data_IF_345322469735
#
_entry.id   IF_345322469735
#
_cell.length_a   1.000
_cell.length_b   1.000
_cell.length_c   1.000
_cell.angle_alpha   90.00
_cell.angle_beta   90.00
_cell.angle_gamma   90.00
#
_symmetry.space_group_name_H-M   'P 1'
#
loop_
_entity.id
_entity.type
_entity.pdbx_description
1 polymer ?
#
# COMPACT_ATOMS: atom_id res chain seq x y z
N UNK A 1 1.98 19.32 -2.78
CA UNK A 1 1.84 17.99 -2.55
C UNK A 1 0.07 18.09 -2.93
N UNK A 2 -0.34 18.69 -3.53
CA UNK A 2 -1.83 18.84 -3.92
C UNK A 2 -2.67 17.59 -4.49
N UNK A 3 -1.81 16.66 -5.44
CA UNK A 3 -2.39 15.64 -5.96
C UNK A 3 -2.56 14.10 -4.64
N UNK A 4 -1.84 14.18 -3.77
CA UNK A 4 -1.57 13.27 -3.01
C UNK A 4 -3.25 13.58 -2.11
N UNK A 5 -3.28 14.58 -1.52
CA UNK A 5 -4.62 15.02 -0.49
C UNK A 5 -5.87 14.69 -1.71
N UNK A 6 -5.63 15.10 -3.03
CA UNK A 6 -6.94 14.30 -3.95
C UNK A 6 -7.11 13.14 -3.95
N UNK A 7 -6.11 12.41 -4.00
CA UNK A 7 -6.19 11.19 -4.46
C UNK A 7 -6.69 10.64 -3.19
N UNK A 8 -6.03 10.98 -1.96
CA UNK A 8 -6.84 10.51 -0.38
C UNK A 8 -8.41 10.63 -0.52
N UNK A 9 -9.14 12.27 -0.84
CA UNK A 9 -10.37 12.42 -0.85
C UNK A 9 -11.00 11.44 -2.10
N UNK A 10 -10.66 10.92 -3.03
CA UNK A 10 -11.55 9.95 -3.97
C UNK A 10 -11.56 8.45 -3.73
N UNK A 11 -10.49 8.50 -2.51
CA UNK A 11 -10.55 7.09 -2.03
C UNK A 11 -12.19 6.04 -1.98
N UNK A 12 -12.89 6.67 -1.73
CA UNK A 12 -14.14 6.25 -1.35
C UNK A 12 -15.29 6.55 -2.50
N UNK A 13 -14.87 6.91 -3.67
CA UNK A 13 -15.46 6.90 -4.70
C UNK A 13 -16.39 5.75 -5.08
N UNK A 14 -17.10 5.93 -5.94
CA UNK A 14 -18.34 4.98 -6.18
C UNK A 14 -17.52 3.94 -7.02
N UNK A 15 -17.27 4.51 -8.18
CA UNK A 15 -16.27 4.08 -9.04
C UNK A 15 -14.62 3.38 -8.82
N UNK A 16 -14.77 2.18 -8.93
CA UNK A 16 -13.44 1.17 -8.62
C UNK A 16 -12.36 1.50 -9.88
N UNK A 17 -12.41 2.02 -10.58
CA UNK A 17 -11.37 2.99 -11.89
C UNK A 17 -10.51 4.20 -10.91
N UNK A 18 -11.60 5.03 -10.13
CA UNK A 18 -11.19 6.32 -9.55
C UNK A 18 -10.10 5.77 -8.25
N UNK A 19 -10.44 5.10 -7.40
CA UNK A 19 -10.20 4.02 -6.27
C UNK A 19 -8.63 3.58 -6.66
N UNK A 20 -8.70 2.77 -7.84
CA UNK A 20 -7.44 2.06 -8.47
C UNK A 20 -6.40 3.15 -8.52
N UNK A 21 -7.10 4.61 -9.35
CA UNK A 21 -6.26 5.36 -9.90
C UNK A 21 -5.38 6.11 -9.00
N UNK A 22 -6.37 6.62 -8.04
CA UNK A 22 -5.79 7.45 -6.22
C UNK A 22 -4.73 6.38 -5.96
N UNK A 23 -5.06 4.97 -5.60
CA UNK A 23 -4.37 4.22 -4.91
C UNK A 23 -3.04 4.17 -5.69
N UNK A 24 -2.75 4.24 -6.85
CA UNK A 24 -1.72 4.31 -8.06
C UNK A 24 -0.88 5.60 -7.97
N UNK A 25 -1.55 6.28 -7.44
CA UNK A 25 -0.97 7.91 -7.45
C UNK A 25 -0.59 8.19 -6.09
N UNK A 26 -1.09 7.09 -4.92
CA UNK A 26 -0.46 6.92 -3.58
C UNK A 26 0.83 6.14 -3.77
N UNK A 27 0.81 4.84 -4.58
CA UNK A 27 1.62 4.06 -4.95
C UNK A 27 3.14 5.35 -5.46
N UNK A 28 3.28 5.91 -6.39
CA UNK A 28 4.12 6.46 -7.40
C UNK A 28 4.46 8.14 -6.30
N UNK A 29 3.50 8.75 -5.93
CA UNK A 29 3.81 10.06 -4.84
C UNK A 29 3.71 10.12 -3.72
N UNK A 30 3.40 9.24 -2.76
CA UNK A 30 3.10 8.98 -0.98
C UNK A 30 4.80 9.56 -1.16
N UNK A 31 4.69 9.83 0.24
CA UNK A 31 6.05 10.04 1.29
C UNK A 31 7.17 9.15 0.91
N UNK A 32 8.15 8.76 0.90
CA UNK A 32 8.85 7.84 1.33
C UNK A 32 10.17 8.14 2.54
N UNK A 33 10.39 9.54 2.26
CA UNK A 33 11.48 9.59 3.45
C UNK A 33 10.92 9.21 5.08
N UNK A 34 11.67 8.68 5.37
CA UNK A 34 11.65 8.27 7.13
C UNK A 34 12.88 9.31 7.81
N UNK A 35 12.55 10.57 7.52
CA UNK A 35 13.75 11.52 8.19
C UNK A 35 13.34 11.79 9.70
N UNK A 36 14.45 11.44 10.63
CA UNK A 36 14.24 11.49 11.87
C UNK A 36 14.52 12.98 12.00
N UNK A 37 14.19 14.03 11.22
CA UNK A 37 14.55 15.62 11.67
C UNK A 37 13.53 16.77 11.57
N UNK A 38 12.14 15.73 10.67
CA UNK A 38 10.85 16.33 11.38
C UNK A 38 9.76 15.28 11.66
N UNK A 39 9.24 15.22 12.68
CA UNK A 39 8.26 14.57 13.23
C UNK A 39 6.48 14.89 12.73
N UNK A 40 6.70 15.91 12.10
CA UNK A 40 5.44 16.39 11.33
C UNK A 40 5.27 15.42 9.95
N UNK A 41 6.72 15.00 9.69
CA UNK A 41 6.32 14.56 7.73
C UNK A 41 6.27 12.52 7.89
N UNK A 42 7.24 12.65 9.31
CA UNK A 42 7.02 10.86 9.64
C UNK A 42 5.17 10.78 9.83
N UNK A 43 4.66 11.40 10.23
CA UNK A 43 3.00 11.27 10.31
C UNK A 43 2.69 10.70 9.27
N UNK A 44 2.89 11.32 8.17
CA UNK A 44 2.03 11.38 6.82
C UNK A 44 2.56 10.50 6.19
N UNK A 45 3.87 9.82 6.08
CA UNK A 45 4.50 8.81 5.63
C UNK A 45 3.86 7.25 6.51
N UNK A 46 3.35 7.74 8.07
CA UNK A 46 3.07 6.66 8.33
C UNK A 46 1.08 6.44 7.78
N UNK A 47 1.16 7.91 7.73
CA UNK A 47 -0.44 6.93 7.03
C UNK A 47 -0.60 6.91 5.76
N UNK A 48 0.26 7.12 4.86
CA UNK A 48 0.37 6.90 3.62
C UNK A 48 0.23 4.64 3.92
N UNK A 49 0.92 4.23 4.57
CA UNK A 49 1.32 2.94 4.32
C UNK A 49 -0.23 2.15 4.80
N UNK A 50 -0.95 2.97 5.85
CA UNK A 50 -1.96 2.52 6.21
C UNK A 50 -3.44 2.57 5.79
N UNK A 51 -3.67 4.00 4.46
CA UNK A 51 -4.18 4.36 4.32
C UNK A 51 -4.43 3.31 2.79
N UNK A 52 -3.13 2.94 2.37
CA UNK A 52 -3.50 1.65 1.39
C UNK A 52 -3.76 0.62 1.98
N UNK A 53 -2.98 0.52 3.02
CA UNK A 53 -3.41 -0.89 3.87
C UNK A 53 -4.84 -1.42 4.01
N UNK A 54 -5.83 -0.15 4.47
CA UNK A 54 -7.02 -0.23 4.33
C UNK A 54 -7.86 -0.72 3.64
N UNK A 55 -7.41 -0.65 2.01
CA UNK A 55 -7.83 -1.27 0.63
C UNK A 55 -7.36 -2.27 0.34
N UNK A 56 -6.99 -3.18 1.16
CA UNK A 56 -6.30 -4.70 0.84
C UNK A 56 -8.23 -5.58 1.16
N UNK A 57 -8.81 -5.12 1.68
CA UNK A 57 -10.50 -5.22 1.84
C UNK A 57 -11.38 -4.95 0.86
N UNK A 58 -11.06 -4.02 0.10
CA UNK A 58 -12.22 -3.26 -0.57
C UNK A 58 -12.83 -4.59 -1.79
N UNK A 59 -13.64 -4.12 -2.07
CA UNK A 59 -15.01 -5.30 -1.99
C UNK A 59 -14.77 -5.65 -3.79
N UNK A 60 -14.42 -4.17 -4.64
CA UNK A 60 -13.59 -4.68 -5.79
C UNK A 60 -12.24 -5.46 -5.67
N UNK A 61 -12.11 -6.72 -6.38
CA UNK A 61 -10.82 -7.57 -6.45
C UNK A 61 -9.78 -6.61 -6.92
N UNK A 62 -9.74 -5.94 -7.97
CA UNK A 62 -9.23 -4.90 -8.89
C UNK A 62 -8.34 -3.68 -8.36
N UNK A 63 -9.23 -3.44 -6.61
CA UNK A 63 -8.54 -2.40 -5.91
C UNK A 63 -7.99 -2.77 -4.77
N UNK A 64 -8.32 -4.20 -4.55
CA UNK A 64 -7.25 -5.20 -3.76
C UNK A 64 -6.10 -5.14 -3.99
N UNK A 65 -6.18 -5.32 -5.70
CA UNK A 65 -4.85 -5.82 -6.46
C UNK A 65 -3.81 -4.46 -6.42
N UNK A 66 -4.61 -3.32 -6.97
CA UNK A 66 -4.08 -1.73 -7.18
C UNK A 66 -3.51 -1.28 -5.70
N UNK A 67 -3.81 -1.38 -4.57
CA UNK A 67 -3.69 -1.50 -3.22
C UNK A 67 -1.85 -2.08 -3.27
N UNK A 68 -2.21 -3.54 -3.35
CA UNK A 68 -0.84 -4.32 -3.16
C UNK A 68 0.23 -3.81 -3.97
N UNK A 69 0.14 -3.58 -5.64
CA UNK A 69 1.11 -2.64 -6.08
C UNK A 69 1.39 -1.37 -5.46
N UNK A 70 0.56 -0.53 -4.99
CA UNK A 70 0.78 0.52 -4.58
C UNK A 70 1.79 0.33 -3.22
N UNK A 71 1.38 -0.42 -2.73
CA UNK A 71 2.64 -0.52 -1.54
C UNK A 71 3.76 -1.37 -1.84
N UNK A 72 3.81 -2.27 -2.50
CA UNK A 72 5.31 -2.32 -3.74
C UNK A 72 5.57 -1.62 -4.24
N UNK A 73 5.18 -0.65 -4.86
CA UNK A 73 5.83 0.72 -5.62
C UNK A 73 6.01 1.80 -4.56
N UNK A 74 5.70 1.99 -3.38
CA UNK A 74 6.47 2.59 -2.05
C UNK A 74 7.52 1.96 -2.08
N UNK A 75 8.05 0.67 -1.49
CA UNK A 75 8.51 0.07 -1.04
C UNK A 75 10.06 -0.03 -2.09
N UNK A 76 10.19 -0.16 -3.47
CA UNK A 76 10.68 -0.49 -4.89
C UNK A 76 11.58 1.12 -4.25
N UNK A 77 10.71 2.52 -4.24
CA UNK A 77 10.69 3.57 -4.27
C UNK A 77 12.04 3.88 -2.72
N UNK A 78 12.17 2.76 -1.76
CA UNK A 78 13.04 3.27 -0.92
C UNK A 78 12.13 3.36 0.70
N UNK A 79 10.40 3.25 0.25
CA UNK A 79 10.08 2.62 1.84
C UNK A 79 10.23 1.61 2.45
N UNK A 80 10.50 1.48 4.01
CA UNK A 80 10.34 0.45 4.43
C UNK A 80 8.94 -0.20 4.71
N UNK A 81 8.89 -0.97 4.87
CA UNK A 81 7.05 -1.66 4.80
C UNK A 81 7.05 -2.04 6.29
N UNK A 82 5.98 -1.52 6.96
CA UNK A 82 5.38 -1.87 8.72
C UNK A 82 5.64 -3.71 8.40
N UNK A 83 6.76 -4.50 9.73
CA UNK A 83 6.20 -5.75 9.84
C UNK A 83 4.95 -6.15 10.48
N UNK A 84 4.07 -5.35 10.88
CA UNK A 84 2.43 -5.39 10.94
C UNK A 84 1.76 -5.49 9.45
N UNK A 85 2.29 -6.12 8.46
CA UNK A 85 1.66 -5.99 7.35
C UNK A 85 1.53 -7.42 7.01
N UNK A 86 2.68 -8.15 7.28
CA UNK A 86 3.03 -9.81 6.53
C UNK A 86 1.70 -10.39 6.98
N UNK A 87 1.21 -10.27 8.66
CA UNK A 87 -0.02 -11.12 8.44
C UNK A 87 -1.35 -10.83 7.54
N UNK A 88 -1.41 -9.56 7.43
CA UNK A 88 -2.29 -8.89 6.11
C UNK A 88 -1.85 -9.89 4.94
N UNK A 89 -0.69 -9.85 4.67
CA UNK A 89 -0.05 -9.98 3.29
C UNK A 89 -0.33 -11.95 3.29
N UNK A 90 -0.11 -12.71 4.45
CA UNK A 90 -0.45 -13.92 4.30
C UNK A 90 -2.08 -14.28 4.02
N UNK A 91 -3.37 -13.36 4.97
CA UNK A 91 -4.52 -13.38 4.41
C UNK A 91 -4.91 -13.15 2.73
N UNK A 92 -4.16 -12.54 2.38
CA UNK A 92 -4.20 -12.20 0.83
C UNK A 92 -4.27 -13.62 -0.28
N UNK A 93 -2.89 -14.11 0.45
CA UNK A 93 -2.67 -15.49 -0.38
C UNK A 93 -3.64 -16.27 -0.28
N UNK A 94 -5.17 -15.87 0.29
CA UNK A 94 -6.03 -17.33 -0.11
C UNK A 94 -7.79 -16.13 -0.09
N UNK A 95 -6.99 -15.22 -1.05
CA UNK A 95 -8.19 -14.38 -1.95
C UNK A 95 -8.79 -14.87 -2.51
N UNK A 96 -10.51 -14.98 -3.23
CA UNK A 96 -11.09 -15.38 -4.03
C UNK A 96 -10.38 -14.87 -5.74
N UNK A 97 -9.76 -13.62 -5.80
CA UNK A 97 -9.30 -13.18 -7.23
C UNK A 97 -7.83 -13.75 -7.04
N UNK A 98 -6.99 -14.19 -8.61
CA UNK A 98 -5.86 -14.94 -8.89
C UNK A 98 -5.09 -13.77 -8.69
N UNK A 99 -5.40 -12.23 -8.85
CA UNK A 99 -4.18 -11.48 -8.90
C UNK A 99 -4.31 -10.93 -7.89
N UNK A 100 -4.69 -11.14 -6.73
CA UNK A 100 -4.35 -10.61 -5.90
C UNK A 100 -3.89 -11.15 -5.18
N UNK A 101 -3.69 -12.67 -5.08
CA UNK A 101 -2.89 -13.72 -4.44
C UNK A 101 -1.55 -13.68 -5.20
N UNK A 102 -1.45 -13.51 -6.64
CA UNK A 102 -0.18 -13.51 -7.27
C UNK A 102 0.60 -11.85 -6.85
N UNK A 103 -0.23 -10.86 -6.60
CA UNK A 103 0.68 -9.86 -5.85
C UNK A 103 0.95 -9.92 -4.27
N UNK A 104 0.03 -10.74 -3.57
CA UNK A 104 0.49 -10.69 -1.81
C UNK A 104 1.45 -12.13 -2.20
N UNK A 105 2.03 -13.04 -2.34
CA UNK A 105 3.02 -13.29 -2.92
C UNK A 105 4.39 -12.78 -2.75
N UNK A 106 4.33 -11.45 -4.29
CA UNK A 106 5.39 -10.76 -3.88
C UNK A 106 5.50 -9.88 -2.56
N UNK A 107 4.55 -9.35 -2.23
CA UNK A 107 4.40 -8.55 -0.56
C UNK A 107 4.85 -9.62 -0.06
N UNK A 108 4.61 -10.99 0.61
CA UNK A 108 5.18 -11.39 1.50
C UNK A 108 6.80 -11.93 1.24
N UNK A 109 6.72 -12.02 0.18
CA UNK A 109 8.44 -12.40 -0.17
C UNK A 109 9.08 -10.74 0.26
N UNK A 110 8.64 -9.66 -0.26
CA UNK A 110 9.41 -8.55 0.24
C UNK A 110 9.33 -8.53 1.91
N UNK A 111 8.37 -8.55 2.29
CA UNK A 111 8.08 -8.64 3.68
C UNK A 111 8.92 -9.55 4.20
N UNK A 112 9.51 -10.66 3.90
CA UNK A 112 10.01 -11.75 4.44
C UNK A 112 11.99 -11.82 4.15
N UNK A 113 12.38 -10.83 3.05
CA UNK A 113 13.65 -10.04 3.36
C UNK A 113 13.87 -9.12 3.85
N UNK A 114 12.70 -8.49 4.54
CA UNK A 114 12.71 -7.26 5.20
C UNK A 114 13.08 -7.22 6.58
N UNK A 115 12.46 -8.48 7.39
CA UNK A 115 12.55 -8.99 8.49
C UNK A 115 13.05 -10.23 8.47
N UNK A 116 14.10 -10.55 8.13
CA UNK A 116 14.38 -12.29 7.39
C UNK A 116 15.17 -12.25 8.88
N UNK A 117 14.58 -13.51 10.12
CA UNK A 117 15.70 -13.79 11.10
C UNK A 117 16.97 -13.83 11.13
N UNK A 118 17.42 -12.62 11.67
CA UNK A 118 19.12 -13.24 11.90
C UNK A 118 19.19 -14.03 13.63
#
# INVERSE_FOLDING_TARGET
MRLVDVACKHLSDTSHGVRNKCLQLLGCLGSVEASPAKEVENAVAKDVQKIIGDYFIDQDPRVRTAAIKAMLQLHERGLKLQQAMYNQACKLLTDDYEQVRSAAVELSWVLSQLYSER
#
